data_IF_417319556137
#
_entry.id   IF_417319556137
#
_cell.length_a   1.000
_cell.length_b   1.000
_cell.length_c   1.000
_cell.angle_alpha   90.00
_cell.angle_beta   90.00
_cell.angle_gamma   90.00
#
_symmetry.space_group_name_H-M   'P 1'
#
loop_
_entity.id
_entity.type
_entity.pdbx_description
1 polymer ?
#
# COMPACT_ATOMS: atom_id res chain seq x y z
N UNK A 1 0.31 21.70 0.34
CA UNK A 1 1.86 21.24 0.04
C UNK A 1 2.61 22.53 -1.08
N UNK A 2 3.82 22.39 -0.66
CA UNK A 2 4.86 23.48 -1.66
C UNK A 2 5.01 22.74 -2.86
N UNK A 3 5.52 24.39 -4.22
CA UNK A 3 5.36 23.63 -5.35
C UNK A 3 6.47 22.84 -5.83
N UNK A 4 7.64 22.93 -4.53
CA UNK A 4 8.92 21.85 -5.28
C UNK A 4 8.70 20.71 -4.60
N UNK A 5 7.93 20.31 -3.81
CA UNK A 5 7.21 19.04 -3.16
C UNK A 5 6.24 18.20 -4.30
N UNK A 6 5.50 19.44 -4.74
CA UNK A 6 4.19 18.70 -5.83
C UNK A 6 5.47 18.34 -7.00
N UNK A 7 6.63 19.30 -7.35
CA UNK A 7 6.97 18.75 -8.66
C UNK A 7 8.25 17.28 -8.39
N UNK A 8 8.42 17.26 -6.81
CA UNK A 8 8.99 15.93 -6.68
C UNK A 8 8.10 14.65 -6.77
N UNK A 9 7.22 15.32 -6.04
CA UNK A 9 5.89 13.79 -5.70
C UNK A 9 5.23 13.60 -7.57
N UNK A 10 5.69 14.55 -8.40
CA UNK A 10 5.48 14.55 -9.88
C UNK A 10 6.36 13.37 -10.55
N UNK A 11 7.47 13.84 -10.20
CA UNK A 11 8.87 12.81 -10.65
C UNK A 11 8.91 12.06 -9.96
N UNK A 12 8.67 11.36 -8.92
CA UNK A 12 8.69 10.33 -7.60
C UNK A 12 7.45 9.63 -8.40
N UNK A 13 6.46 9.92 -8.72
CA UNK A 13 4.90 9.01 -8.56
C UNK A 13 5.69 8.59 -10.83
N UNK A 14 5.82 9.24 -11.53
CA UNK A 14 6.40 8.65 -12.57
C UNK A 14 7.45 8.02 -12.39
N UNK A 15 8.40 7.48 -11.88
CA UNK A 15 9.61 6.95 -12.01
C UNK A 15 8.75 5.45 -10.80
N UNK A 16 8.21 5.72 -10.17
CA UNK A 16 7.48 4.49 -9.76
C UNK A 16 6.82 3.76 -10.17
N UNK A 17 5.42 4.21 -11.34
CA UNK A 17 4.78 3.87 -12.34
C UNK A 17 5.27 3.13 -13.44
N UNK A 18 6.79 3.86 -13.72
CA UNK A 18 7.53 3.45 -14.92
C UNK A 18 7.90 2.13 -14.54
N UNK A 19 8.90 2.46 -13.57
CA UNK A 19 9.32 0.88 -12.56
C UNK A 19 8.38 -0.26 -12.21
N UNK A 20 7.55 -0.15 -11.61
CA UNK A 20 6.37 -0.83 -11.31
C UNK A 20 5.69 -1.59 -12.84
N UNK A 21 5.36 -0.72 -13.54
CA UNK A 21 4.71 -1.27 -14.89
C UNK A 21 6.02 -1.91 -15.46
N UNK A 22 6.96 -1.81 -15.93
CA UNK A 22 8.10 -2.88 -16.45
C UNK A 22 8.34 -3.58 -15.79
N UNK A 23 8.26 -3.98 -14.67
CA UNK A 23 7.88 -5.06 -13.45
C UNK A 23 6.65 -5.90 -13.43
N UNK A 24 6.02 -5.54 -13.70
CA UNK A 24 5.10 -6.84 -13.69
C UNK A 24 4.83 -7.20 -15.38
N UNK A 25 5.06 -6.04 -16.16
CA UNK A 25 5.49 -6.61 -17.84
C UNK A 25 5.94 -7.42 -18.02
N UNK A 26 7.55 -7.41 -17.85
CA UNK A 26 8.27 -8.62 -17.89
C UNK A 26 7.68 -10.03 -17.26
N UNK A 27 8.18 -11.61 -18.18
CA UNK A 27 7.47 -12.18 -17.50
C UNK A 27 8.23 -12.83 -16.70
N UNK A 28 9.63 -12.48 -16.77
CA UNK A 28 10.58 -12.86 -16.09
C UNK A 28 10.33 -12.15 -14.04
N UNK A 29 10.75 -10.98 -13.74
CA UNK A 29 9.88 -10.42 -12.79
C UNK A 29 8.58 -10.57 -11.96
N UNK A 30 7.46 -10.63 -13.19
CA UNK A 30 6.73 -10.49 -12.62
C UNK A 30 5.72 -11.23 -11.89
N UNK A 31 6.82 -12.56 -11.48
CA UNK A 31 6.40 -13.65 -10.56
C UNK A 31 6.86 -13.30 -9.20
N UNK A 32 7.55 -12.57 -8.91
CA UNK A 32 8.42 -11.80 -7.55
C UNK A 32 7.12 -10.80 -7.34
N UNK A 33 6.88 -9.98 -8.33
CA UNK A 33 6.57 -8.59 -7.81
C UNK A 33 4.73 -9.10 -7.78
N UNK A 34 4.07 -10.41 -8.11
CA UNK A 34 2.91 -10.60 -7.38
C UNK A 34 2.85 -11.22 -6.11
N UNK A 35 4.19 -12.16 -6.07
CA UNK A 35 4.24 -12.07 -4.42
C UNK A 35 4.43 -11.11 -3.51
N UNK A 36 5.31 -10.33 -4.07
CA UNK A 36 5.17 -8.86 -3.05
C UNK A 36 3.91 -8.83 -3.11
N UNK A 37 3.15 -8.21 -4.17
CA UNK A 37 1.62 -7.96 -3.99
C UNK A 37 0.64 -8.81 -3.17
N UNK A 38 0.74 -10.13 -3.24
CA UNK A 38 -0.10 -11.10 -2.78
C UNK A 38 0.35 -10.74 -1.05
N UNK A 39 1.69 -10.32 -0.29
CA UNK A 39 2.32 -10.33 0.71
C UNK A 39 1.47 -9.17 1.00
N UNK A 40 1.79 -8.38 0.48
CA UNK A 40 1.06 -6.83 1.21
C UNK A 40 -0.22 -7.14 1.48
N UNK A 41 -0.86 -7.08 0.41
CA UNK A 41 -2.67 -7.07 1.16
C UNK A 41 -3.03 -7.88 1.71
N UNK A 42 -2.06 -9.39 1.51
CA UNK A 42 -2.52 -10.10 3.27
C UNK A 42 -1.81 -9.61 4.44
N UNK A 43 -0.68 -8.38 4.21
CA UNK A 43 -0.64 -8.31 5.51
C UNK A 43 -1.35 -7.10 5.89
N UNK A 44 -2.02 -6.32 5.64
CA UNK A 44 -3.12 -5.04 6.23
C UNK A 44 -3.96 -6.10 6.61
N UNK A 45 -4.51 -7.29 6.32
CA UNK A 45 -6.09 -7.25 7.13
C UNK A 45 -6.33 -7.33 8.33
N UNK A 46 -5.24 -7.84 9.11
CA UNK A 46 -5.33 -8.27 10.18
C UNK A 46 -4.98 -6.94 11.24
N UNK A 47 -4.18 -5.70 10.62
CA UNK A 47 -4.14 -4.23 10.92
C UNK A 47 -5.46 -3.67 10.67
N UNK A 48 -6.06 -3.91 9.74
CA UNK A 48 -7.87 -3.21 9.42
C UNK A 48 -8.56 -3.97 10.71
N UNK A 49 -8.79 -5.42 10.09
CA UNK A 49 -9.67 -5.88 11.33
C UNK A 49 -9.65 -5.40 12.90
N UNK A 50 -8.45 -5.25 13.59
CA UNK A 50 -8.31 -4.63 14.59
C UNK A 50 -8.50 -3.20 14.94
N UNK A 51 -8.33 -2.71 13.69
CA UNK A 51 -8.83 -1.00 13.59
C UNK A 51 -10.74 -1.03 13.43
N UNK A 52 -11.28 -2.12 13.07
CA UNK A 52 -12.60 -2.46 12.95
C UNK A 52 -13.28 -2.51 14.19
N UNK A 53 -12.30 -3.24 14.97
CA UNK A 53 -13.07 -3.67 16.52
C UNK A 53 -12.94 -2.51 16.93
N UNK A 54 -11.85 -2.34 17.04
CA UNK A 54 -11.59 -0.54 17.76
C UNK A 54 -12.84 0.58 17.98
N UNK A 55 -12.68 0.54 16.23
CA UNK A 55 -13.41 1.82 16.23
C UNK A 55 -15.08 1.33 16.80
N UNK A 56 -15.68 0.23 16.28
CA UNK A 56 -16.71 -0.25 17.32
C UNK A 56 -17.09 -0.01 18.75
N UNK A 57 -15.79 -0.76 19.75
CA UNK A 57 -15.61 -0.39 21.02
C UNK A 57 -15.47 1.23 21.45
N UNK A 58 -15.16 2.17 20.35
CA UNK A 58 -15.32 3.52 20.75
C UNK A 58 -16.58 4.07 20.04
N UNK A 59 -17.77 3.71 19.60
CA UNK A 59 -18.90 3.66 18.82
C UNK A 59 -18.98 4.49 17.63
N UNK A 60 -17.97 4.43 16.96
CA UNK A 60 -18.19 4.22 15.41
C UNK A 60 -18.52 3.55 14.46
N UNK A 61 -19.61 3.26 14.69
CA UNK A 61 -19.80 1.45 13.94
C UNK A 61 -19.84 1.77 12.65
N UNK A 62 -19.90 3.36 12.25
CA UNK A 62 -19.69 3.72 10.38
C UNK A 62 -18.49 3.21 10.16
N UNK A 63 -17.66 3.87 11.08
CA UNK A 63 -15.88 3.33 10.44
C UNK A 63 -15.45 1.75 10.86
N UNK A 64 -16.12 1.30 11.57
CA UNK A 64 -15.81 -0.17 12.16
C UNK A 64 -16.32 -0.97 10.60
N UNK A 65 -17.47 -0.49 10.24
CA UNK A 65 -17.88 -1.18 9.04
C UNK A 65 -17.37 -0.87 7.55
N UNK A 66 -16.88 0.29 7.39
CA UNK A 66 -15.93 0.67 6.49
C UNK A 66 -14.58 -0.30 6.82
N UNK A 67 -14.13 0.07 7.96
CA UNK A 67 -12.74 -0.94 7.87
C UNK A 67 -12.43 -2.32 7.49
N UNK A 68 -13.54 -3.14 8.37
CA UNK A 68 -14.31 -4.42 8.12
C UNK A 68 -14.07 -4.93 6.17
N UNK A 69 -15.25 -3.70 6.26
CA UNK A 69 -15.55 -4.08 4.60
C UNK A 69 -13.56 -4.05 3.95
N UNK A 70 -13.08 -3.07 3.87
CA UNK A 70 -11.63 -2.41 3.14
C UNK A 70 -10.77 -4.08 3.90
N UNK A 71 -10.54 -4.77 5.06
CA UNK A 71 -10.29 -5.88 5.61
C UNK A 71 -10.65 -7.11 4.55
N UNK A 72 -11.65 -7.26 4.03
CA UNK A 72 -12.50 -8.47 3.37
C UNK A 72 -11.80 -7.87 2.11
N UNK A 73 -12.10 -7.18 1.83
CA UNK A 73 -11.39 -6.51 0.41
C UNK A 73 -10.00 -6.30 0.10
N UNK A 74 -9.19 -6.52 1.09
CA UNK A 74 -7.49 -6.58 1.54
C UNK A 74 -7.61 -8.12 1.16
N UNK A 75 -8.29 -9.18 1.78
CA UNK A 75 -8.56 -10.44 1.36
C UNK A 75 -8.28 -10.88 -0.04
N UNK A 76 -9.70 -10.40 -0.40
CA UNK A 76 -9.82 -10.75 -2.18
C UNK A 76 -8.73 -10.40 -2.69
N UNK A 77 -8.20 -8.94 -3.02
CA UNK A 77 -6.94 -8.74 -3.49
C UNK A 77 -5.62 -9.34 -3.24
N UNK A 78 -5.10 -9.96 -2.19
CA UNK A 78 -4.24 -11.01 -1.95
C UNK A 78 -4.58 -12.57 -2.29
N UNK A 79 -5.66 -12.69 -2.51
CA UNK A 79 -6.25 -14.37 -3.40
C UNK A 79 -6.15 -14.02 -5.01
N UNK A 80 -7.00 -13.02 -5.35
CA UNK A 80 -6.41 -12.47 -6.76
C UNK A 80 -4.53 -12.54 -6.95
N UNK A 81 -3.98 -12.19 -6.28
CA UNK A 81 -2.82 -12.36 -6.74
C UNK A 81 -1.92 -13.46 -6.43
N UNK A 82 -2.33 -14.60 -5.63
CA UNK A 82 -2.30 -15.74 -5.20
C UNK A 82 -2.73 -17.06 -6.54
N UNK A 83 -3.66 -16.70 -6.66
CA UNK A 83 -4.25 -17.44 -7.82
C UNK A 83 -3.57 -16.64 -9.12
N UNK A 84 -3.41 -15.39 -9.89
CA UNK A 84 -2.54 -15.38 -10.85
C UNK A 84 -1.21 -15.55 -10.61
N UNK A 85 -0.33 -15.89 -9.54
CA UNK A 85 1.07 -16.74 -9.21
C UNK A 85 0.92 -18.10 -9.61
N UNK A 86 -0.57 -18.71 -8.89
CA UNK A 86 0.08 -20.04 -9.31
C UNK A 86 -0.58 -20.64 -11.12
N UNK A 87 -0.90 -19.59 -11.73
CA UNK A 87 -1.43 -20.15 -13.35
C UNK A 87 -0.20 -19.24 -13.98
N UNK A 88 1.13 -18.48 -13.05
CA UNK A 88 2.33 -18.43 -13.88
C UNK A 88 3.24 -19.06 -13.78
N UNK A 89 3.22 -19.64 -12.29
CA UNK A 89 4.78 -20.09 -11.01
C UNK A 89 3.97 -21.35 -11.00
N UNK A 90 4.25 -22.45 -11.86
CA UNK A 90 3.29 -23.71 -10.85
C UNK A 90 4.25 -24.03 -10.11
N UNK A 91 5.35 -24.02 -9.55
CA UNK A 91 6.24 -24.35 -8.53
C UNK A 91 5.92 -23.33 -6.87
N UNK A 92 4.97 -22.31 -7.33
CA UNK A 92 4.39 -21.72 -6.03
C UNK A 92 3.39 -22.56 -5.47
N UNK A 93 3.94 -22.65 -4.13
CA UNK A 93 3.56 -22.87 -3.31
C UNK A 93 2.60 -22.54 -2.32
N UNK A 94 1.44 -22.21 -2.29
CA UNK A 94 0.37 -21.18 -1.43
C UNK A 94 0.94 -21.57 0.16
N UNK A 95 1.84 -21.05 0.69
CA UNK A 95 2.28 -20.92 2.27
C UNK A 95 1.14 -19.69 2.65
N UNK A 96 -0.35 -20.25 2.90
CA UNK A 96 -1.39 -18.91 3.74
C UNK A 96 -0.15 -18.19 4.56
N UNK A 97 -0.31 -16.60 4.18
CA UNK A 97 0.42 -15.66 4.83
C UNK A 97 -0.16 -16.52 6.66
N UNK A 98 1.10 -17.45 7.46
CA UNK A 98 0.69 -17.11 8.58
C UNK A 98 1.07 -16.00 9.37
N UNK A 99 -0.69 -15.59 9.77
CA UNK A 99 -1.11 -14.81 10.41
C UNK A 99 0.28 -14.75 11.73
N UNK A 100 1.44 -13.83 11.53
CA UNK A 100 2.39 -14.19 12.32
C UNK A 100 1.73 -13.57 14.45
N UNK A 101 2.31 -14.77 14.68
CA UNK A 101 1.81 -15.17 16.11
C UNK A 101 1.89 -13.73 16.86
N UNK A 102 0.79 -13.05 17.87
CA UNK A 102 1.36 -12.15 18.83
C UNK A 102 2.55 -11.98 19.37
N UNK A 103 3.46 -10.95 18.57
CA UNK A 103 4.82 -10.91 19.63
C UNK A 103 6.14 -10.97 18.37
N UNK A 104 5.88 -11.32 17.15
CA UNK A 104 7.03 -11.88 16.03
C UNK A 104 7.04 -10.78 14.72
N UNK A 105 7.56 -9.26 15.83
CA UNK A 105 7.79 -8.31 14.30
C UNK A 105 9.23 -7.96 13.94
N UNK A 106 10.10 -9.21 13.86
CA UNK A 106 11.29 -9.38 13.59
C UNK A 106 11.76 -9.22 12.16
N UNK A 107 11.03 -9.00 11.41
CA UNK A 107 11.35 -8.69 10.19
C UNK A 107 10.92 -6.84 9.98
N UNK A 108 12.09 -6.74 9.88
CA UNK A 108 12.35 -4.92 9.64
C UNK A 108 11.57 -4.24 8.91
N UNK A 109 10.40 -3.36 9.02
CA UNK A 109 9.57 -2.75 8.27
C UNK A 109 10.58 -2.15 7.09
N UNK A 110 9.77 -2.46 5.42
CA UNK A 110 10.88 -1.86 4.68
C UNK A 110 10.82 -0.57 4.73
N UNK A 111 12.27 -0.38 4.25
CA UNK A 111 12.95 0.74 4.47
C UNK A 111 12.32 2.45 3.86
N UNK A 112 11.27 1.92 3.31
CA UNK A 112 10.15 2.77 2.97
C UNK A 112 9.01 3.50 4.45
N UNK A 113 8.76 2.31 4.30
CA UNK A 113 7.73 2.72 5.65
C UNK A 113 8.44 2.88 7.03
N UNK A 114 9.58 2.73 7.27
CA UNK A 114 10.17 3.23 7.86
C UNK A 114 10.53 4.66 7.85
N UNK A 115 11.19 5.46 6.39
CA UNK A 115 11.06 6.13 6.69
C UNK A 115 9.75 7.42 6.43
N UNK A 116 8.66 6.76 5.77
CA UNK A 116 7.27 7.46 5.71
C UNK A 116 6.49 7.56 7.43
N UNK A 117 6.85 6.83 8.11
CA UNK A 117 6.47 6.93 9.11
C UNK A 117 7.75 7.72 10.37
N UNK A 118 8.79 7.89 9.96
CA UNK A 118 9.33 8.83 10.63
C UNK A 118 8.89 9.62 11.81
N UNK A 119 9.44 9.42 12.79
CA UNK A 119 8.83 9.91 13.95
C UNK A 119 7.99 9.12 15.36
N UNK A 120 7.64 8.66 14.49
CA UNK A 120 6.72 7.30 15.38
C UNK A 120 7.34 6.42 15.55
N UNK A 121 6.64 5.93 16.66
CA UNK A 121 7.46 4.17 17.66
C UNK A 121 6.40 2.97 16.93
N UNK A 122 6.93 2.30 16.94
CA UNK A 122 6.45 1.01 16.67
C UNK A 122 4.90 0.83 17.40
N UNK A 123 4.82 1.28 18.25
CA UNK A 123 3.78 1.12 19.31
C UNK A 123 2.90 1.89 19.03
N UNK A 124 3.21 3.15 18.92
CA UNK A 124 2.57 4.29 18.26
C UNK A 124 1.42 3.94 17.17
N UNK A 125 2.51 3.35 15.67
CA UNK A 125 1.53 2.54 15.00
C UNK A 125 1.06 1.13 15.14
N UNK A 126 0.36 0.93 16.56
CA UNK A 126 -0.22 -0.24 16.69
C UNK A 126 -1.65 0.43 16.73
N UNK A 127 -2.26 -1.05 16.16
CA UNK A 127 -3.97 -0.45 15.76
C UNK A 127 -4.62 -0.29 17.04
N UNK A 128 -3.93 -0.65 18.26
CA UNK A 128 -4.26 -0.32 19.35
C UNK A 128 -4.69 1.22 20.30
N UNK A 129 -3.72 1.72 19.28
CA UNK A 129 -3.64 3.15 20.06
C UNK A 129 -3.15 4.23 18.55
N UNK A 130 -3.01 3.73 18.13
CA UNK A 130 -2.31 5.03 16.65
C UNK A 130 -4.01 5.35 16.73
N UNK A 131 -3.14 6.81 16.50
CA UNK A 131 -3.95 8.50 16.39
C UNK A 131 -4.49 7.91 15.10
N UNK A 132 -5.92 8.25 14.68
CA UNK A 132 -7.05 7.95 14.07
C UNK A 132 -6.22 9.05 12.98
N UNK A 133 -6.29 10.36 13.60
CA UNK A 133 -5.84 11.33 11.73
C UNK A 133 -4.50 10.96 11.68
N UNK A 134 -3.39 10.43 12.25
CA UNK A 134 -2.96 9.76 11.48
C UNK A 134 -2.79 8.61 11.15
N UNK A 135 -3.73 7.20 11.21
CA UNK A 135 -3.71 6.31 10.08
C UNK A 135 -4.82 6.89 9.38
N UNK A 136 -5.90 7.28 9.40
CA UNK A 136 -6.61 7.76 7.87
C UNK A 136 -5.93 8.59 6.93
N UNK A 137 -5.18 9.59 7.56
CA UNK A 137 -4.32 10.37 6.63
C UNK A 137 -3.38 9.68 5.86
N UNK A 138 -2.28 9.06 6.77
CA UNK A 138 -1.12 8.03 5.90
C UNK A 138 -1.72 6.95 5.21
N UNK A 139 -2.95 6.16 5.46
CA UNK A 139 -3.17 5.00 4.31
C UNK A 139 -4.37 5.69 3.36
N UNK A 140 -4.82 7.15 3.60
CA UNK A 140 -5.38 7.80 2.20
C UNK A 140 -4.30 7.94 1.18
N UNK A 141 -3.17 8.84 1.77
CA UNK A 141 -1.76 8.74 0.51
C UNK A 141 -1.61 7.59 -0.51
N UNK A 142 -2.04 6.39 0.74
CA UNK A 142 -1.19 4.78 0.37
C UNK A 142 -2.21 4.15 -0.76
N UNK A 143 -3.38 4.17 0.03
CA UNK A 143 -4.76 3.95 -1.07
C UNK A 143 -5.02 4.54 -2.36
N UNK A 144 -4.95 5.85 -2.40
CA UNK A 144 -5.09 6.29 -3.50
C UNK A 144 -3.93 6.82 -4.46
N UNK A 145 -2.90 6.41 -3.86
CA UNK A 145 -1.50 5.82 -5.06
C UNK A 145 -1.95 4.35 -5.53
N UNK A 146 -1.93 3.76 -4.70
CA UNK A 146 -1.85 2.28 -4.82
C UNK A 146 -3.35 1.92 -6.14
N UNK A 147 -4.18 2.66 -5.89
CA UNK A 147 -5.03 2.58 -6.86
C UNK A 147 -4.79 3.24 -8.26
N UNK A 148 -3.88 4.26 -8.08
CA UNK A 148 -3.15 4.11 -9.89
C UNK A 148 -2.30 3.35 -9.89
N UNK A 149 -1.42 3.09 -9.33
CA UNK A 149 -0.34 1.63 -9.61
C UNK A 149 -0.79 1.04 -10.52
N UNK A 150 -1.98 0.09 -9.43
CA UNK A 150 -2.55 -1.25 -10.19
C UNK A 150 -3.36 -0.72 -11.43
N UNK A 151 -4.23 0.16 -11.36
CA UNK A 151 -4.42 0.64 -12.80
C UNK A 151 -3.57 0.82 -14.10
N UNK A 152 -2.12 1.58 -13.82
CA UNK A 152 -1.62 1.51 -14.28
C UNK A 152 -0.61 -0.13 -14.73
N UNK A 153 -0.25 -0.71 -13.76
CA UNK A 153 0.16 -1.96 -14.11
C UNK A 153 -0.74 -3.09 -14.49
N UNK A 154 -1.94 -2.84 -14.35
CA UNK A 154 -2.95 -3.76 -15.35
C UNK A 154 -2.85 -3.21 -16.75
N UNK A 155 -2.79 -1.58 -17.23
CA UNK A 155 -2.70 -1.37 -18.97
C UNK A 155 -1.33 -1.55 -19.38
N UNK A 156 -0.25 -2.33 -18.69
CA UNK A 156 0.99 -2.60 -19.68
C UNK A 156 0.76 -4.43 -19.58
N UNK A 157 0.28 -5.02 -18.79
CA UNK A 157 -0.17 -5.91 -18.85
C UNK A 157 -0.48 -7.08 -20.21
N UNK A 158 0.01 -7.89 -21.35
CA UNK A 158 -0.32 -8.52 -22.24
C UNK A 158 -1.90 -8.65 -21.99
N UNK A 159 -3.03 -8.71 -23.43
CA UNK A 159 -3.81 -9.56 -23.47
C UNK A 159 -3.89 -10.91 -24.04
N UNK A 160 -2.62 -11.07 -24.70
CA UNK A 160 -3.16 -12.31 -25.47
C UNK A 160 -2.77 -13.74 -25.07
N UNK A 161 -2.57 -13.77 -23.49
CA UNK A 161 -2.67 -15.22 -22.84
C UNK A 161 -4.14 -14.90 -22.26
N UNK A 162 -4.77 -15.95 -21.33
CA UNK A 162 -5.84 -15.64 -21.08
C UNK A 162 -5.35 -15.49 -19.10
N UNK A 163 -4.09 -16.04 -18.60
CA UNK A 163 -4.12 -15.66 -17.26
C UNK A 163 -3.76 -14.43 -17.21
N UNK A 164 -2.78 -13.69 -17.91
CA UNK A 164 -2.18 -12.16 -18.05
C UNK A 164 -3.40 -11.62 -18.22
N UNK A 165 -4.35 -11.69 -19.08
CA UNK A 165 -5.90 -11.27 -19.31
C UNK A 165 -6.36 -10.70 -17.65
N UNK A 166 -6.75 -12.30 -17.08
CA UNK A 166 -7.54 -12.74 -16.13
C UNK A 166 -6.49 -11.56 -14.86
N UNK A 167 -5.44 -11.53 -14.80
CA UNK A 167 -4.97 -10.52 -13.74
C UNK A 167 -5.36 -9.17 -14.03
N UNK A 168 -4.86 -9.03 -15.40
CA UNK A 168 -5.43 -7.25 -15.58
C UNK A 168 -6.68 -6.98 -15.29
N UNK A 169 -7.90 -8.29 -15.45
CA UNK A 169 -9.13 -8.01 -14.99
C UNK A 169 -9.59 -7.58 -13.30
N UNK A 170 -8.34 -8.46 -12.81
CA UNK A 170 -8.49 -8.71 -10.86
C UNK A 170 -7.51 -7.09 -10.77
N UNK A 171 -6.69 -6.60 -11.29
CA UNK A 171 -5.65 -5.35 -10.98
C UNK A 171 -6.96 -4.31 -11.09
N UNK A 172 -7.25 -4.26 -12.36
CA UNK A 172 -8.81 -3.23 -12.20
C UNK A 172 -9.37 -3.28 -11.32
N UNK A 173 -10.04 -4.22 -10.74
CA UNK A 173 -11.03 -4.66 -9.99
C UNK A 173 -10.20 -4.31 -8.57
N UNK A 174 -9.17 -4.41 -8.47
CA UNK A 174 -8.27 -3.73 -6.97
C UNK A 174 -8.24 -2.49 -6.84
N UNK A 175 -8.20 -1.91 -7.87
CA UNK A 175 -7.57 -0.47 -8.47
C UNK A 175 -9.20 0.43 -8.16
N UNK A 176 -10.26 0.15 -8.38
CA UNK A 176 -11.29 0.35 -8.07
C UNK A 176 -11.82 0.23 -6.44
N UNK A 177 -11.08 -0.80 -6.10
CA UNK A 177 -11.65 -0.86 -4.41
C UNK A 177 -10.71 -0.28 -4.06
N UNK A 178 -9.18 0.09 -3.91
CA UNK A 178 -8.62 1.03 -3.62
C UNK A 178 -8.99 2.69 -4.24
N UNK A 179 -9.71 3.14 -5.08
CA UNK A 179 -10.23 4.35 -5.28
C UNK A 179 -11.41 4.39 -3.78
N UNK A 180 -12.28 3.43 -3.47
CA UNK A 180 -13.55 3.18 -2.78
C UNK A 180 -12.50 3.40 -1.41
N UNK A 181 -11.59 2.61 -0.92
CA UNK A 181 -10.69 3.30 0.27
C UNK A 181 -10.83 4.36 0.30
N UNK A 182 -9.32 5.02 -0.51
CA UNK A 182 -9.17 6.16 -0.49
C UNK A 182 -10.51 6.94 0.07
N UNK A 183 -11.56 7.17 -0.91
CA UNK A 183 -12.66 7.99 -0.37
C UNK A 183 -13.41 7.95 0.66
N UNK A 184 -13.42 6.78 1.35
CA UNK A 184 -13.99 6.91 2.57
C UNK A 184 -12.83 7.11 3.72
N UNK A 185 -11.82 7.18 3.62
CA UNK A 185 -11.12 7.30 4.82
C UNK A 185 -10.94 9.41 4.36
N UNK A 186 -11.21 9.54 3.39
CA UNK A 186 -10.98 11.32 3.48
C UNK A 186 -12.35 11.44 3.92
N UNK A 187 -13.71 10.73 3.62
CA UNK A 187 -14.50 10.87 4.46
C UNK A 187 -14.94 11.14 5.78
N UNK A 188 -13.96 9.73 6.37
CA UNK A 188 -13.77 9.45 7.81
C UNK A 188 -13.00 11.27 8.21
N UNK A 189 -11.86 11.59 7.94
CA UNK A 189 -11.54 12.70 8.04
C UNK A 189 -12.50 13.62 7.99
N UNK A 190 -13.63 14.22 6.95
CA UNK A 190 -14.32 15.19 6.99
C UNK A 190 -15.05 15.13 7.65
N UNK A 191 -15.52 13.95 8.41
CA UNK A 191 -16.87 13.65 9.73
C UNK A 191 -16.09 14.52 11.08
N UNK A 192 -14.67 14.33 11.21
CA UNK A 192 -14.34 14.99 11.98
C UNK A 192 -13.36 16.14 12.28
N UNK A 193 -13.42 16.41 11.25
CA UNK A 193 -12.32 17.98 11.58
C UNK A 193 -12.74 18.87 9.65
N UNK A 194 -12.71 19.64 9.97
CA UNK A 194 -12.95 21.12 8.76
C UNK A 194 -12.26 20.75 8.10
N UNK A 195 -13.09 21.04 6.34
CA UNK A 195 -12.13 20.63 5.14
C UNK A 195 -10.33 21.28 5.30
N UNK A 196 -10.53 22.56 5.95
CA UNK A 196 -9.30 23.14 5.73
C UNK A 196 -7.92 22.12 6.73
N UNK A 197 -8.40 21.75 7.90
CA UNK A 197 -7.22 20.62 8.81
C UNK A 197 -7.50 19.40 7.77
N UNK A 198 -8.38 18.73 7.31
CA UNK A 198 -8.35 17.69 6.00
C UNK A 198 -6.85 17.67 4.58
N UNK A 199 -7.23 19.07 4.49
CA UNK A 199 -6.47 18.96 3.62
C UNK A 199 -5.06 19.20 4.13
N UNK A 200 -4.73 20.02 4.95
CA UNK A 200 -3.45 20.39 5.70
C UNK A 200 -3.18 18.81 6.22
N UNK A 201 -3.58 17.85 6.69
CA UNK A 201 -3.40 16.65 7.14
C UNK A 201 -3.02 15.61 5.90
N UNK A 202 -3.35 16.05 4.88
CA UNK A 202 -2.95 15.27 3.15
C UNK A 202 -1.81 15.55 2.39
N UNK A 203 -1.58 16.99 3.09
CA UNK A 203 -0.27 17.77 2.19
C UNK A 203 0.40 17.03 3.37
N UNK A 204 0.47 17.25 4.93
CA UNK A 204 1.46 16.78 5.46
C UNK A 204 2.23 15.47 4.67
N UNK A 205 1.40 14.09 4.74
CA UNK A 205 1.41 13.14 4.83
C UNK A 205 2.33 12.79 2.97
N UNK A 206 1.19 13.12 2.86
CA UNK A 206 1.76 13.56 0.70
C UNK A 206 3.61 13.65 0.55
N UNK A 207 3.52 14.60 1.58
CA UNK A 207 4.91 15.77 1.81
C UNK A 207 5.85 14.40 2.49
N UNK A 208 5.60 13.87 3.55
CA UNK A 208 6.22 12.74 4.65
C UNK A 208 6.24 11.65 2.99
N UNK A 209 5.49 11.04 2.10
CA UNK A 209 5.39 9.94 1.34
C UNK A 209 6.66 10.76 0.31
N UNK A 210 6.53 11.66 -0.58
CA UNK A 210 7.81 12.07 -0.96
C UNK A 210 9.08 11.78 -0.70
N UNK A 211 8.99 12.71 0.52
CA UNK A 211 10.55 12.64 1.23
C UNK A 211 11.19 11.51 1.55
N UNK A 212 10.20 10.05 2.20
CA UNK A 212 10.50 8.47 2.13
C UNK A 212 10.92 8.16 1.28
N UNK A 213 10.55 8.39 -0.09
CA UNK A 213 10.82 7.97 -1.33
C UNK A 213 11.96 8.50 -1.96
N UNK A 214 12.73 9.49 -1.59
CA UNK A 214 13.75 10.07 -1.95
C UNK A 214 15.32 9.80 -0.69
N UNK A 215 14.24 9.61 0.79
CA UNK A 215 15.47 8.25 1.74
C UNK A 215 15.80 7.45 0.55
N UNK A 216 15.12 6.39 0.42
CA UNK A 216 15.53 5.16 0.13
C UNK A 216 15.80 5.24 -1.31
N UNK A 217 16.03 6.38 -2.21
CA UNK A 217 16.53 6.41 -3.69
C UNK A 217 18.15 6.52 -3.22
N UNK A 218 18.24 7.93 -2.21
CA UNK A 218 19.67 8.22 -1.51
C UNK A 218 19.99 7.29 -1.03
N UNK A 219 19.50 6.12 -0.10
CA UNK A 219 19.73 5.01 0.76
C UNK A 219 20.94 4.11 -0.58
N UNK A 220 19.35 3.45 -1.51
CA UNK A 220 20.35 2.55 -2.65
C UNK A 220 21.35 3.12 -3.35
N UNK A 221 21.57 4.56 -3.82
CA UNK A 221 21.99 4.86 -4.57
C UNK A 221 23.84 4.95 -3.70
N UNK A 222 24.06 5.52 -2.35
CA UNK A 222 24.90 5.36 -1.41
C UNK A 222 25.21 3.81 -1.56
N UNK A 223 24.73 2.97 -0.87
CA UNK A 223 25.09 1.63 -1.05
C UNK A 223 25.61 0.98 -1.85
N UNK A 224 24.91 1.42 -3.43
CA UNK A 224 25.64 0.81 -4.52
C UNK A 224 27.49 1.57 -4.76
N UNK A 225 27.56 2.96 -4.53
CA UNK A 225 28.83 3.62 -4.48
C UNK A 225 29.66 2.47 -3.43
N UNK A 226 29.26 1.96 -2.50
CA UNK A 226 30.12 1.43 -1.31
C UNK A 226 30.57 -0.31 -2.21
N UNK A 227 30.17 -0.73 -3.23
CA UNK A 227 30.29 -1.59 -3.75
C UNK A 227 31.03 -1.60 -4.88
N UNK A 228 31.32 -0.46 -5.67
CA UNK A 228 31.79 0.13 -6.80
C UNK A 228 33.89 0.33 -6.39
N UNK A 229 33.48 1.02 -4.66
CA UNK A 229 34.73 0.81 -4.40
C UNK A 229 35.52 -0.36 -3.84
N UNK A 230 35.23 -1.64 -3.81
CA UNK A 230 36.00 -2.46 -2.86
C UNK A 230 36.57 -3.34 -4.03
#
# INVERSE_FOLDING_TARGET
MNFLTYLMHLASSGAVAYYTASQIRDSKTRPIVLKGLHLSEAGSVGFLSALSERAANEGDTWLAEKLKKHALDETKHSQIFAHALKQIDKNFIDSEPKIAPKGQSKQGRSPLFAAYYEGYSKEQLSPAVIDWDIFMASTYIMELDAGKDYMRMANVLPDDERATHNLKLGMLSIAKDETGHAAYLYEAMMRRMPARQVQKLVDEWRTRKVQAVFKVIDYVLKDTDTIEAA
#
